data_IF_499531218466
#
_entry.id   IF_499531218466
#
_cell.length_a   1.000
_cell.length_b   1.000
_cell.length_c   1.000
_cell.angle_alpha   90.00
_cell.angle_beta   90.00
_cell.angle_gamma   90.00
#
_symmetry.space_group_name_H-M   'P 1'
#
loop_
_entity.id
_entity.type
_entity.pdbx_description
1 polymer ?
#
# COMPACT_ATOMS: atom_id res chain seq x y z
N UNK A 1 2.26 16.37 16.21
CA UNK A 1 0.99 16.35 15.23
C UNK A 1 0.86 15.08 14.40
N UNK A 2 -0.50 14.82 14.29
CA UNK A 2 -1.16 13.29 13.66
C UNK A 2 -1.22 13.23 12.56
N UNK A 3 -0.83 12.30 11.30
CA UNK A 3 -0.69 13.00 9.72
C UNK A 3 -1.90 11.56 9.63
N UNK A 4 -2.68 11.56 8.99
CA UNK A 4 -3.56 10.57 7.79
C UNK A 4 -3.20 10.82 6.53
N UNK A 5 -2.31 9.76 6.05
CA UNK A 5 -1.79 9.28 4.68
C UNK A 5 -2.99 8.45 3.96
N UNK A 6 -2.76 8.72 2.54
CA UNK A 6 -3.25 7.47 1.26
C UNK A 6 -2.17 7.70 0.74
N UNK A 7 -2.00 6.09 -0.36
CA UNK A 7 -0.83 5.49 -0.41
C UNK A 7 -1.08 4.91 -1.57
N UNK A 8 -1.27 4.75 -2.84
CA UNK A 8 -0.49 4.07 -3.87
C UNK A 8 0.47 2.89 -3.81
N UNK A 9 0.14 1.54 -3.60
CA UNK A 9 1.09 0.66 -3.91
C UNK A 9 0.98 -0.46 -4.98
N UNK A 10 1.55 -0.16 -5.99
CA UNK A 10 2.10 -0.81 -7.20
C UNK A 10 2.48 -2.38 -6.81
N UNK A 11 1.59 -3.55 -7.40
CA UNK A 11 1.98 -5.05 -6.89
C UNK A 11 2.00 -5.42 -8.31
N UNK A 12 2.49 -6.73 -8.65
CA UNK A 12 2.27 -7.81 -9.75
C UNK A 12 0.54 -8.31 -9.60
N UNK A 13 -0.07 -7.84 -10.88
CA UNK A 13 -1.52 -7.79 -11.06
C UNK A 13 -1.48 -9.10 -11.58
N UNK A 14 -0.80 -10.00 -11.79
CA UNK A 14 -1.23 -11.60 -11.37
C UNK A 14 -1.66 -12.17 -9.57
N UNK A 15 -1.37 -11.09 -8.91
CA UNK A 15 -1.52 -11.88 -7.52
C UNK A 15 -3.15 -11.86 -7.03
N UNK A 16 -3.48 -12.85 -6.38
CA UNK A 16 -4.77 -12.63 -6.01
C UNK A 16 -5.11 -11.76 -5.01
N UNK A 17 -6.52 -11.21 -4.81
CA UNK A 17 -7.08 -10.20 -3.95
C UNK A 17 -6.83 -10.20 -2.41
N UNK A 18 -6.92 -12.06 -2.05
CA UNK A 18 -5.97 -12.05 -0.55
C UNK A 18 -4.50 -11.64 -0.47
N UNK A 19 -3.59 -11.92 -1.35
CA UNK A 19 -1.83 -11.66 -1.46
C UNK A 19 -1.96 -9.56 -1.46
N UNK A 20 -2.68 -9.34 -2.01
CA UNK A 20 -3.06 -7.89 -2.11
C UNK A 20 -3.22 -7.06 -0.71
N UNK A 21 -4.30 -7.96 -0.23
CA UNK A 21 -4.59 -7.65 1.26
C UNK A 21 -3.47 -7.77 2.34
N UNK A 22 -2.74 -9.07 2.05
CA UNK A 22 -1.88 -9.49 2.54
C UNK A 22 -0.80 -8.37 3.42
N UNK A 23 -0.63 -7.79 1.89
CA UNK A 23 0.38 -6.88 1.27
C UNK A 23 0.49 -5.62 1.99
N UNK A 24 -0.95 -5.40 1.71
CA UNK A 24 -1.23 -3.57 2.50
C UNK A 24 -1.08 -3.63 3.65
N UNK A 25 -1.58 -5.14 4.97
CA UNK A 25 -1.37 -5.32 6.13
C UNK A 25 0.30 -4.97 6.45
N UNK A 26 1.04 -5.56 6.21
CA UNK A 26 2.08 -5.70 6.15
C UNK A 26 3.27 -4.15 6.48
N UNK A 27 3.00 -3.60 5.11
CA UNK A 27 2.92 -1.97 4.68
C UNK A 27 2.14 -1.47 5.11
N UNK A 28 1.07 -1.33 5.78
CA UNK A 28 0.65 -0.29 7.49
C UNK A 28 1.30 -0.68 8.39
N UNK A 29 1.52 -1.93 8.88
CA UNK A 29 2.30 -2.19 10.06
C UNK A 29 3.43 -1.65 10.48
N UNK A 30 4.41 -2.25 9.35
CA UNK A 30 6.02 -1.58 8.73
C UNK A 30 5.38 -0.21 9.03
N UNK A 31 4.68 1.06 7.99
CA UNK A 31 4.73 2.33 8.08
C UNK A 31 4.46 2.71 9.46
N UNK A 32 3.45 2.08 10.14
CA UNK A 32 3.37 2.92 11.86
C UNK A 32 4.71 2.65 12.51
N UNK A 33 4.88 1.14 12.39
CA UNK A 33 6.06 1.04 13.21
C UNK A 33 7.12 2.07 13.17
N UNK A 34 7.38 2.37 11.65
CA UNK A 34 8.70 3.55 11.25
C UNK A 34 8.09 4.82 11.79
N UNK A 35 7.20 4.99 11.37
CA UNK A 35 6.72 6.82 11.28
C UNK A 35 5.42 6.72 12.72
N UNK A 36 5.61 6.81 14.02
CA UNK A 36 4.51 6.75 15.09
C UNK A 36 3.93 8.08 14.87
N UNK A 37 4.44 9.38 13.97
CA UNK A 37 3.42 9.93 13.48
C UNK A 37 2.21 10.13 12.86
N UNK A 38 2.28 8.65 12.13
CA UNK A 38 0.82 8.46 11.14
C UNK A 38 0.16 7.82 12.20
N UNK A 39 -1.35 8.63 11.79
CA UNK A 39 -2.35 7.94 13.47
C UNK A 39 -3.26 6.85 11.91
N UNK A 40 -3.46 7.38 10.29
CA UNK A 40 -4.28 6.73 9.85
C UNK A 40 -3.69 6.41 8.08
N UNK A 41 -4.13 5.60 7.65
CA UNK A 41 -2.95 4.87 6.46
C UNK A 41 -4.22 4.30 5.70
N UNK A 42 -4.45 5.03 4.51
CA UNK A 42 -5.39 4.68 3.17
C UNK A 42 -4.72 3.34 2.22
N UNK A 43 -4.42 2.51 1.41
CA UNK A 43 -3.92 1.96 0.77
C UNK A 43 -5.08 1.34 -0.40
N UNK A 44 -4.00 1.69 -1.37
CA UNK A 44 -4.76 1.56 -2.75
C UNK A 44 -3.74 0.48 -3.34
N UNK A 45 -4.04 -1.00 -3.21
CA UNK A 45 -3.65 -1.62 -4.34
C UNK A 45 -3.76 -1.59 -5.69
N UNK A 46 -2.66 -1.28 -6.41
CA UNK A 46 -2.94 -1.39 -8.01
C UNK A 46 -1.99 -2.35 -8.92
N UNK A 47 -2.40 -2.76 -9.92
CA UNK A 47 -1.50 -3.75 -10.70
C UNK A 47 -0.41 -3.10 -11.90
N UNK A 48 0.87 -3.36 -11.33
CA UNK A 48 2.04 -2.94 -12.53
C UNK A 48 1.65 -2.60 -13.75
N UNK A 49 1.41 -1.76 -14.52
CA UNK A 49 0.66 -1.62 -15.62
C UNK A 49 1.85 -2.42 -16.52
N UNK A 50 1.32 -3.55 -16.78
CA UNK A 50 2.20 -4.34 -18.14
C UNK A 50 2.13 -3.47 -19.20
N UNK A 51 1.69 -2.78 -19.51
CA UNK A 51 1.37 -1.32 -20.33
C UNK A 51 2.27 -0.53 -20.72
N UNK A 52 3.25 0.06 -21.20
CA UNK A 52 4.26 1.38 -21.79
C UNK A 52 3.28 2.21 -21.29
N UNK A 53 4.12 3.00 -20.23
CA UNK A 53 3.84 4.40 -19.49
C UNK A 53 4.21 4.71 -21.22
N UNK A 54 3.33 5.26 -22.11
CA UNK A 54 3.71 6.32 -23.29
C UNK A 54 4.12 7.95 -22.31
#
# INVERSE_FOLDING_TARGET
MKYHVDLHAIVNGDITVREGHDIAHVLKDTLKSQIPTIENILIHIEPSDSRNQN
#
